data_IF_786182136685
#
_entry.id   IF_786182136685
#
_cell.length_a   1.000
_cell.length_b   1.000
_cell.length_c   1.000
_cell.angle_alpha   90.00
_cell.angle_beta   90.00
_cell.angle_gamma   90.00
#
_symmetry.space_group_name_H-M   'P 1'
#
loop_
_entity.id
_entity.type
_entity.pdbx_description
1 polymer ?
#
# COMPACT_ATOMS: atom_id res chain seq x y z
N UNK A 1 -23.06 28.35 -59.44
CA UNK A 1 -23.85 29.01 -58.15
C UNK A 1 -24.60 27.17 -58.20
N UNK A 2 -24.55 26.35 -56.91
CA UNK A 2 -25.29 25.17 -55.81
C UNK A 2 -25.96 24.64 -56.98
N UNK A 3 -25.40 22.83 -57.18
CA UNK A 3 -26.28 22.29 -56.28
C UNK A 3 -25.81 21.02 -56.57
N UNK A 4 -25.31 20.12 -54.96
CA UNK A 4 -24.77 18.87 -55.08
C UNK A 4 -26.12 18.12 -55.29
N UNK A 5 -25.75 17.00 -55.65
CA UNK A 5 -26.38 15.54 -54.73
C UNK A 5 -26.11 14.22 -55.66
N UNK A 6 -25.43 13.05 -55.49
CA UNK A 6 -25.44 11.84 -54.67
C UNK A 6 -24.43 10.75 -54.92
N UNK A 7 -24.20 10.18 -54.26
CA UNK A 7 -23.56 8.74 -54.58
C UNK A 7 -22.17 8.94 -53.79
N UNK A 8 -22.17 8.25 -52.69
CA UNK A 8 -22.81 6.83 -52.17
C UNK A 8 -21.37 6.26 -51.95
N UNK A 9 -20.75 5.94 -50.50
CA UNK A 9 -19.58 4.51 -50.06
C UNK A 9 -20.55 4.60 -49.00
N UNK A 10 -20.83 3.67 -47.97
CA UNK A 10 -20.89 3.18 -46.89
C UNK A 10 -19.53 2.76 -46.56
N UNK A 11 -18.61 3.44 -45.86
CA UNK A 11 -17.36 2.32 -45.14
C UNK A 11 -17.71 2.87 -43.45
N UNK A 12 -18.35 1.82 -42.80
CA UNK A 12 -18.60 1.51 -41.35
C UNK A 12 -16.73 1.32 -41.10
N UNK A 13 -16.37 2.45 -40.39
CA UNK A 13 -15.05 2.24 -40.04
C UNK A 13 -15.41 1.81 -38.34
N UNK A 14 -15.84 0.62 -38.61
CA UNK A 14 -15.92 -0.19 -37.05
C UNK A 14 -14.62 0.30 -35.99
N UNK A 15 -13.94 1.49 -35.69
CA UNK A 15 -13.47 0.96 -34.37
C UNK A 15 -13.29 -0.55 -33.72
N UNK A 16 -12.61 -1.38 -33.47
CA UNK A 16 -12.47 -2.28 -33.01
C UNK A 16 -12.42 -1.49 -31.83
N UNK A 17 -13.50 -2.28 -30.39
CA UNK A 17 -13.05 -2.02 -28.91
C UNK A 17 -11.68 -1.93 -29.07
N UNK A 18 -11.00 -1.16 -28.25
CA UNK A 18 -9.70 -1.09 -27.77
C UNK A 18 -9.71 -2.39 -26.19
N UNK A 19 -8.88 -3.31 -26.94
CA UNK A 19 -8.98 -4.33 -25.52
C UNK A 19 -8.05 -4.03 -24.11
N UNK A 20 -9.26 -4.09 -23.17
CA UNK A 20 -8.32 -3.36 -21.95
C UNK A 20 -7.35 -3.79 -20.94
N UNK A 21 -6.77 -4.49 -22.15
CA UNK A 21 -5.53 -5.02 -21.72
C UNK A 21 -4.14 -4.61 -21.57
N UNK A 22 -3.80 -3.18 -21.20
CA UNK A 22 -3.08 -1.95 -20.46
C UNK A 22 -3.47 -1.55 -19.50
N UNK A 23 -5.04 -1.54 -19.07
CA UNK A 23 -5.54 -1.78 -17.32
C UNK A 23 -4.48 -1.93 -16.76
N UNK A 24 -3.27 -1.68 -15.96
CA UNK A 24 -2.43 -1.27 -14.67
C UNK A 24 -1.77 -2.67 -14.33
N UNK A 25 -1.05 -3.01 -14.37
CA UNK A 25 0.20 -4.01 -13.91
C UNK A 25 0.20 -3.90 -12.28
N UNK A 26 -1.14 -3.26 -11.50
CA UNK A 26 -0.41 -2.18 -10.52
C UNK A 26 -1.42 -3.30 -9.14
N UNK A 27 -1.48 -4.28 -9.08
CA UNK A 27 -2.49 -5.28 -8.47
C UNK A 27 -1.75 -5.27 -7.09
N UNK A 28 -0.61 -5.63 -6.86
CA UNK A 28 0.38 -5.85 -5.62
C UNK A 28 0.56 -5.29 -4.92
N UNK A 29 1.37 -4.56 -4.07
CA UNK A 29 2.00 -3.43 -3.43
C UNK A 29 3.69 -4.28 -3.53
N UNK A 30 4.43 -3.59 -3.62
CA UNK A 30 5.90 -4.22 -3.14
C UNK A 30 6.08 -4.33 -1.71
N UNK A 31 5.16 -4.03 -0.76
CA UNK A 31 4.78 -4.74 0.82
C UNK A 31 4.89 -6.42 0.68
N UNK A 32 3.71 -6.33 -0.15
CA UNK A 32 3.43 -8.08 -0.64
C UNK A 32 4.76 -8.92 -0.83
N UNK A 33 5.31 -8.17 -1.81
CA UNK A 33 6.94 -8.57 -2.45
C UNK A 33 7.40 -9.11 -1.35
N UNK A 34 7.72 -8.19 -0.91
CA UNK A 34 8.54 -7.65 0.65
C UNK A 34 8.49 -9.01 1.61
N UNK A 35 7.18 -8.90 2.18
CA UNK A 35 6.82 -9.70 2.85
C UNK A 35 7.28 -11.72 2.52
N UNK A 36 7.38 -11.83 1.83
CA UNK A 36 7.31 -13.23 0.63
C UNK A 36 9.02 -13.38 1.18
N UNK A 37 9.48 -12.28 0.53
CA UNK A 37 10.82 -12.33 0.64
C UNK A 37 11.93 -12.28 1.91
N UNK A 38 11.16 -11.43 2.67
CA UNK A 38 12.01 -11.26 4.07
C UNK A 38 11.39 -13.01 4.72
N UNK A 39 10.61 -13.38 4.53
CA UNK A 39 10.26 -14.87 5.14
C UNK A 39 11.16 -15.96 4.76
N UNK A 40 11.53 -15.95 3.56
CA UNK A 40 12.16 -17.25 2.84
C UNK A 40 13.54 -16.38 2.98
N UNK A 41 13.90 -15.34 2.99
CA UNK A 41 15.11 -14.69 3.59
C UNK A 41 15.43 -15.93 5.33
N UNK A 42 14.70 -15.56 6.11
CA UNK A 42 14.83 -15.82 7.48
C UNK A 42 15.13 -17.21 7.18
N UNK A 43 14.14 -17.70 6.20
CA UNK A 43 14.17 -19.66 6.43
C UNK A 43 14.63 -20.41 5.28
N UNK A 44 15.67 -19.69 4.35
CA UNK A 44 16.62 -20.53 3.38
C UNK A 44 17.39 -19.62 2.69
N UNK A 45 17.76 -18.12 3.84
CA UNK A 45 18.82 -17.59 3.03
C UNK A 45 18.65 -16.51 1.72
N UNK A 46 19.75 -16.17 1.24
CA UNK A 46 20.03 -15.28 0.24
C UNK A 46 19.42 -15.94 -0.62
N UNK A 47 20.21 -17.80 -0.86
CA UNK A 47 19.79 -18.91 -1.95
C UNK A 47 18.37 -19.25 -2.19
N UNK A 48 17.81 -19.13 -0.87
CA UNK A 48 16.20 -19.43 -0.71
C UNK A 48 15.14 -18.25 -1.75
N UNK A 49 16.48 -16.67 -1.40
CA UNK A 49 15.63 -15.30 -2.35
C UNK A 49 15.53 -15.53 -3.82
N UNK A 50 16.94 -16.00 -4.07
CA UNK A 50 16.99 -16.04 -5.66
C UNK A 50 16.56 -17.07 -6.30
N UNK A 51 16.72 -18.14 -5.62
CA UNK A 51 15.41 -19.38 -5.70
C UNK A 51 14.44 -19.24 -6.56
N UNK A 52 13.86 -18.16 -5.36
CA UNK A 52 12.33 -18.11 -5.55
C UNK A 52 11.81 -16.74 -6.38
N UNK A 53 12.90 -15.91 -6.65
CA UNK A 53 12.69 -15.28 -7.61
C UNK A 53 12.82 -15.74 -9.21
N UNK A 54 13.99 -16.43 -9.02
CA UNK A 54 14.13 -17.41 -10.30
C UNK A 54 13.00 -18.08 -10.96
N UNK A 55 12.33 -18.91 -10.03
CA UNK A 55 11.22 -20.03 -10.05
C UNK A 55 9.86 -19.05 -10.48
N UNK A 56 9.63 -18.08 -9.61
CA UNK A 56 8.49 -17.14 -10.07
C UNK A 56 8.87 -16.11 -11.37
N UNK A 57 10.13 -16.23 -12.30
CA UNK A 57 10.23 -15.70 -13.65
C UNK A 57 10.36 -13.72 -13.39
N UNK A 58 10.63 -14.10 -11.94
CA UNK A 58 10.56 -12.41 -11.68
C UNK A 58 12.51 -11.53 -12.35
N UNK A 59 11.91 -10.91 -12.76
CA UNK A 59 13.59 -10.32 -13.26
C UNK A 59 14.09 -9.12 -12.39
N UNK A 60 13.09 -8.55 -11.68
CA UNK A 60 13.49 -7.64 -11.33
C UNK A 60 14.32 -7.96 -9.61
N UNK A 61 15.21 -6.88 -8.76
CA UNK A 61 15.98 -7.35 -7.94
C UNK A 61 14.96 -7.13 -6.58
N UNK A 62 15.67 -8.63 -5.52
CA UNK A 62 14.45 -8.07 -4.31
C UNK A 62 14.28 -7.11 -3.74
N UNK A 63 15.49 -6.20 -3.59
CA UNK A 63 14.88 -4.77 -3.34
C UNK A 63 14.40 -3.89 -4.22
N UNK A 64 14.10 -3.74 -5.76
CA UNK A 64 13.50 -2.99 -6.56
C UNK A 64 12.13 -3.55 -6.10
N UNK A 65 11.60 -4.97 -6.03
CA UNK A 65 10.22 -5.29 -5.59
C UNK A 65 9.66 -4.68 -4.15
N UNK A 66 10.71 -4.75 -3.12
CA UNK A 66 10.88 -3.98 -1.75
C UNK A 66 10.54 -2.67 -1.44
N UNK A 67 10.84 -1.71 -2.77
CA UNK A 67 10.28 -0.53 -2.85
C UNK A 67 8.75 -0.10 -2.77
N UNK A 68 8.57 0.98 -1.92
CA UNK A 68 6.92 1.27 -1.80
C UNK A 68 6.01 1.73 -2.79
N UNK A 69 7.11 2.14 -3.84
CA UNK A 69 6.07 2.61 -5.14
C UNK A 69 5.86 1.94 -6.29
N UNK A 70 6.77 0.52 -6.02
CA UNK A 70 6.56 -0.33 -6.46
C UNK A 70 5.49 -1.27 -6.41
N UNK A 71 4.96 -1.64 -7.91
CA UNK A 71 3.47 -2.78 -7.91
C UNK A 71 4.11 -3.83 -8.62
N UNK A 72 3.31 -4.82 -8.49
CA UNK A 72 3.26 -5.78 -9.22
C UNK A 72 1.69 -6.40 -9.51
N UNK A 73 1.95 -7.04 -10.91
CA UNK A 73 0.79 -7.46 -11.56
C UNK A 73 0.37 -8.58 -10.60
N UNK A 74 -1.48 -8.79 -10.69
CA UNK A 74 -1.80 -10.20 -9.79
C UNK A 74 -1.12 -11.92 -10.50
N UNK A 75 -0.32 -12.02 -11.54
CA UNK A 75 0.06 -13.12 -12.01
C UNK A 75 1.72 -12.81 -11.33
N UNK A 76 2.41 -12.22 -11.66
CA UNK A 76 3.53 -11.71 -10.66
C UNK A 76 3.69 -11.84 -9.01
N UNK A 77 2.74 -11.63 -8.47
CA UNK A 77 2.27 -11.65 -7.05
C UNK A 77 1.69 -13.16 -6.78
N UNK A 78 0.99 -13.22 -7.62
CA UNK A 78 0.77 -14.96 -7.30
C UNK A 78 2.01 -16.48 -7.67
N UNK A 79 2.58 -15.70 -8.69
CA UNK A 79 3.88 -16.66 -9.25
C UNK A 79 5.15 -16.35 -8.01
N UNK A 80 5.30 -15.53 -6.86
CA UNK A 80 6.26 -15.12 -5.65
C UNK A 80 5.50 -16.08 -4.70
N UNK A 81 4.07 -15.88 -4.35
CA UNK A 81 3.77 -16.75 -3.45
C UNK A 81 3.79 -18.36 -3.90
N UNK A 82 3.48 -18.33 -4.88
CA UNK A 82 3.64 -19.59 -5.22
C UNK A 82 5.21 -20.86 -5.40
N UNK A 83 5.99 -19.58 -5.99
CA UNK A 83 7.28 -20.13 -5.68
C UNK A 83 7.85 -19.95 -4.20
N UNK A 84 7.51 -19.19 -2.98
CA UNK A 84 7.90 -19.44 -1.88
C UNK A 84 7.51 -20.95 -1.45
N UNK A 85 6.16 -21.09 -1.54
CA UNK A 85 5.66 -22.13 -1.03
C UNK A 85 6.28 -23.48 -1.71
N UNK A 86 6.67 -23.49 -2.91
CA UNK A 86 7.28 -24.35 -3.39
C UNK A 86 8.67 -24.51 -2.86
N UNK A 87 9.83 -23.92 -2.75
CA UNK A 87 10.80 -23.45 -2.06
C UNK A 87 10.89 -24.01 -0.70
N UNK A 88 10.02 -23.66 0.21
CA UNK A 88 9.76 -24.13 1.77
C UNK A 88 9.60 -24.96 1.91
N UNK A 89 8.52 -25.54 0.98
CA UNK A 89 7.51 -26.91 0.77
C UNK A 89 6.58 -27.22 1.99
N UNK A 90 5.94 -25.53 1.84
CA UNK A 90 4.68 -25.32 2.73
C UNK A 90 3.56 -24.51 2.13
N UNK A 91 2.64 -25.31 1.73
CA UNK A 91 1.28 -24.68 0.83
C UNK A 91 0.68 -23.76 1.67
N UNK A 92 0.64 -23.71 3.30
CA UNK A 92 -0.17 -22.92 4.03
C UNK A 92 0.70 -21.67 4.16
N UNK A 93 1.98 -21.09 3.61
CA UNK A 93 2.97 -19.88 4.42
C UNK A 93 2.63 -18.91 4.05
N UNK A 94 1.63 -18.83 3.46
CA UNK A 94 0.34 -17.68 3.12
C UNK A 94 0.35 -16.61 4.51
N UNK A 95 -0.39 -17.75 5.49
CA UNK A 95 -0.51 -17.18 7.22
C UNK A 95 0.60 -16.73 7.70
N UNK A 96 1.77 -17.15 7.41
CA UNK A 96 2.76 -17.02 7.87
C UNK A 96 3.99 -15.92 7.47
N UNK A 97 3.38 -15.66 5.78
CA UNK A 97 3.66 -14.21 5.28
C UNK A 97 3.06 -13.47 6.39
N UNK A 98 1.53 -13.56 6.35
CA UNK A 98 1.12 -12.27 6.68
C UNK A 98 1.32 -11.89 8.40
N UNK A 99 1.40 -12.94 8.81
CA UNK A 99 2.04 -12.67 10.74
C UNK A 99 3.00 -11.72 10.56
N UNK A 100 4.16 -12.35 9.96
CA UNK A 100 5.07 -11.62 9.96
C UNK A 100 5.20 -9.99 9.54
N UNK A 101 3.80 -9.39 9.13
CA UNK A 101 3.85 -8.11 8.62
C UNK A 101 4.50 -7.18 9.97
N UNK A 102 4.23 -7.18 10.72
CA UNK A 102 4.40 -6.10 11.77
C UNK A 102 6.19 -6.72 12.15
N UNK A 103 7.12 -7.39 12.05
CA UNK A 103 8.47 -7.48 11.70
C UNK A 103 9.16 -6.95 10.80
N UNK A 104 8.45 -5.87 10.08
CA UNK A 104 9.07 -5.23 8.52
C UNK A 104 9.07 -3.48 9.48
N UNK A 105 10.20 -2.97 8.97
CA UNK A 105 10.58 -1.88 9.48
C UNK A 105 9.32 -0.66 8.59
N UNK A 106 9.03 -1.42 7.42
CA UNK A 106 7.79 0.17 6.42
C UNK A 106 6.69 -0.79 7.14
N UNK A 107 6.13 -1.57 7.83
CA UNK A 107 4.76 -1.37 8.59
C UNK A 107 4.85 -0.96 9.72
N UNK A 108 6.02 -1.12 10.60
CA UNK A 108 6.14 0.42 11.73
C UNK A 108 5.43 1.23 11.39
N UNK A 109 6.07 2.05 10.23
CA UNK A 109 5.40 3.73 9.91
C UNK A 109 3.91 3.28 9.92
N UNK A 110 3.05 2.96 9.03
CA UNK A 110 1.84 2.28 8.70
C UNK A 110 1.41 1.79 10.41
N UNK A 111 1.79 1.20 11.24
CA UNK A 111 1.63 0.69 12.38
C UNK A 111 1.30 1.96 13.24
N UNK A 112 2.41 2.86 13.41
CA UNK A 112 2.02 4.60 13.98
C UNK A 112 0.32 4.78 13.40
N UNK A 113 0.24 4.91 12.24
CA UNK A 113 -1.24 5.40 11.66
C UNK A 113 -2.50 4.63 12.35
N UNK A 114 -1.88 3.11 12.21
CA UNK A 114 -2.90 2.55 12.54
C UNK A 114 -3.61 2.85 14.13
N UNK A 115 -1.97 2.79 14.93
CA UNK A 115 -2.17 2.77 16.71
C UNK A 115 -2.85 4.29 16.45
N UNK A 116 -2.98 5.42 15.93
CA UNK A 116 -3.64 6.28 16.44
C UNK A 116 -5.25 6.09 16.01
N UNK A 117 -5.93 5.18 15.16
CA UNK A 117 -7.24 4.59 15.90
C UNK A 117 -7.73 4.29 16.88
N UNK A 118 -6.58 4.01 18.12
CA UNK A 118 -7.21 4.11 19.17
C UNK A 118 -7.71 2.48 19.36
N UNK A 119 -8.04 1.74 18.77
CA UNK A 119 -8.81 0.11 19.09
C UNK A 119 -8.38 -0.45 17.80
N UNK A 120 -8.29 -2.02 17.99
CA UNK A 120 -8.77 -3.04 17.10
C UNK A 120 -9.75 -2.81 16.24
N UNK A 121 -11.10 -2.60 16.83
CA UNK A 121 -12.28 -2.27 16.19
C UNK A 121 -12.48 -1.63 15.19
N UNK A 122 -11.70 0.00 15.56
CA UNK A 122 -11.81 1.07 14.57
C UNK A 122 -11.09 1.05 13.57
N UNK A 123 -9.94 -0.05 13.98
CA UNK A 123 -9.37 -0.81 12.43
C UNK A 123 -9.92 -1.38 11.39
N UNK A 124 -10.72 -2.65 12.17
CA UNK A 124 -11.74 -3.72 11.45
C UNK A 124 -12.88 -2.69 10.72
N UNK A 125 -13.25 -1.92 11.22
CA UNK A 125 -14.29 -0.91 10.71
C UNK A 125 -13.52 -0.11 9.02
N UNK A 126 -12.07 0.10 9.36
CA UNK A 126 -11.68 0.78 8.11
C UNK A 126 -10.85 -0.23 6.91
N UNK A 127 -10.91 -1.52 6.92
CA UNK A 127 -10.41 -2.91 6.87
C UNK A 127 -10.21 -2.70 5.35
N UNK A 128 -11.18 -2.75 4.52
CA UNK A 128 -11.61 -2.07 3.57
C UNK A 128 -10.31 -1.10 2.62
N UNK A 129 -10.28 -0.24 3.08
CA UNK A 129 -9.89 0.97 2.68
C UNK A 129 -7.92 0.52 2.83
N UNK A 130 -7.78 -0.19 4.03
CA UNK A 130 -6.02 -0.55 4.88
C UNK A 130 -6.26 -1.77 3.91
N UNK A 131 -7.00 -2.98 3.49
CA UNK A 131 -6.61 -3.53 2.67
C UNK A 131 -6.23 -3.50 1.13
N UNK A 132 -6.73 -2.44 0.54
CA UNK A 132 -6.71 -1.95 -0.83
C UNK A 132 -5.17 -1.39 -0.51
N UNK A 133 -4.34 -0.99 0.12
CA UNK A 133 -3.10 -0.62 0.42
C UNK A 133 -1.61 -1.48 0.09
N UNK A 134 -2.68 -2.70 0.04
CA UNK A 134 -1.75 -4.28 -0.14
C UNK A 134 -2.08 -4.96 -1.54
N UNK A 135 -3.38 -5.32 -1.84
CA UNK A 135 -4.04 -4.98 -3.01
C UNK A 135 -5.20 -4.12 -3.29
N UNK A 136 -5.21 -4.79 -4.85
CA UNK A 136 -6.55 -4.11 -5.59
C UNK A 136 -7.34 -5.22 -6.14
N UNK A 137 -6.90 -6.43 -6.20
CA UNK A 137 -7.56 -7.96 -6.55
C UNK A 137 -8.95 -8.52 -5.94
N UNK A 138 -8.84 -7.76 -4.59
CA UNK A 138 -10.37 -7.97 -3.76
C UNK A 138 -10.16 -6.64 -2.66
N UNK A 139 -11.85 -7.02 -2.58
CA UNK A 139 -12.38 -5.51 -1.60
C UNK A 139 -12.50 -6.66 0.03
N UNK A 140 -11.98 -6.26 1.03
CA UNK A 140 -12.74 -6.57 2.39
C UNK A 140 -13.64 -5.58 2.54
N UNK A 141 -14.98 -6.06 3.34
CA UNK A 141 -15.75 -5.25 3.75
C UNK A 141 -15.59 -5.54 5.06
N UNK A 142 -16.30 -4.77 5.98
CA UNK A 142 -16.47 -5.10 7.59
C UNK A 142 -18.01 -5.43 7.30
N UNK A 143 -18.62 -6.57 7.95
CA UNK A 143 -19.89 -6.45 7.88
C UNK A 143 -20.51 -6.48 9.25
N UNK A 144 -19.76 -7.01 10.34
CA UNK A 144 -19.41 -6.65 11.31
C UNK A 144 -18.70 -6.24 12.34
N UNK A 145 -18.86 -5.46 13.24
CA UNK A 145 -17.64 -4.94 14.43
C UNK A 145 -18.16 -5.14 15.93
N UNK A 146 -17.92 -5.56 16.36
CA UNK A 146 -17.84 -5.89 18.06
C UNK A 146 -16.57 -4.76 18.99
N UNK A 147 -16.62 -5.12 20.00
CA UNK A 147 -15.73 -4.88 20.78
C UNK A 147 -14.49 -5.31 21.11
N UNK A 148 -14.73 -7.01 20.59
CA UNK A 148 -13.73 -8.11 20.66
C UNK A 148 -13.63 -8.87 19.55
N UNK A 149 -14.72 -9.09 18.61
CA UNK A 149 -14.86 -9.56 17.25
C UNK A 149 -15.73 -8.70 16.24
N UNK A 150 -15.13 -9.07 14.86
CA UNK A 150 -15.42 -8.60 14.11
C UNK A 150 -16.01 -10.13 12.36
N UNK A 151 -16.15 -9.58 11.87
CA UNK A 151 -17.09 -10.08 10.53
C UNK A 151 -16.57 -9.70 9.51
N UNK A 152 -15.93 -9.84 9.01
CA UNK A 152 -14.94 -9.83 7.41
C UNK A 152 -15.18 -10.54 6.19
N UNK A 153 -15.62 -10.11 5.45
CA UNK A 153 -16.10 -10.33 3.87
C UNK A 153 -14.90 -10.22 3.15
N UNK A 154 -14.20 -11.21 2.20
CA UNK A 154 -13.67 -10.42 1.58
C UNK A 154 -13.86 -10.66 0.03
N UNK A 155 -14.18 -10.02 -1.11
CA UNK A 155 -14.48 -10.29 -1.97
C UNK A 155 -13.61 -9.88 -3.58
N UNK A 156 -13.10 -11.10 -4.17
CA UNK A 156 -12.47 -11.08 -5.66
C UNK A 156 -12.96 -9.78 -6.41
N UNK A 157 -12.42 -9.03 -6.85
CA UNK A 157 -12.47 -8.23 -8.04
C UNK A 157 -12.81 -8.84 -9.65
N UNK A 158 -13.51 -9.05 -10.19
CA UNK A 158 -13.60 -9.55 -10.95
C UNK A 158 -12.43 -9.59 -12.04
N UNK A 159 -11.75 -10.84 -12.75
CA UNK A 159 -11.19 -10.76 -13.57
C UNK A 159 -9.39 -11.63 -12.63
N UNK A 160 -10.14 -11.26 -11.55
CA UNK A 160 -8.46 -11.62 -10.57
C UNK A 160 -9.34 -13.11 -9.59
N UNK A 161 -9.43 -14.11 -9.79
CA UNK A 161 -9.79 -15.36 -8.93
C UNK A 161 -8.65 -15.50 -7.89
N UNK A 162 -9.41 -15.62 -6.55
CA UNK A 162 -8.82 -16.33 -5.31
C UNK A 162 -8.15 -17.01 -5.59
N UNK A 163 -7.27 -17.42 -4.46
CA UNK A 163 -6.23 -18.80 -4.28
C UNK A 163 -5.64 -19.29 -3.06
N UNK A 164 -5.52 -20.04 -2.97
CA UNK A 164 -5.24 -20.49 -1.19
C UNK A 164 -4.44 -18.98 -0.41
N UNK A 165 -3.33 -19.39 -1.02
CA UNK A 165 -1.94 -18.59 -0.64
C UNK A 165 -2.33 -17.17 -0.08
N UNK A 166 -3.16 -16.71 -0.82
CA UNK A 166 -3.91 -15.15 -1.11
C UNK A 166 -4.47 -15.09 0.57
N UNK A 167 -5.55 -16.40 0.40
CA UNK A 167 -6.43 -16.05 1.45
C UNK A 167 -5.76 -16.45 2.99
N UNK A 168 -5.13 -17.59 3.07
CA UNK A 168 -3.96 -17.65 4.13
C UNK A 168 -3.14 -16.67 4.36
N UNK A 169 -2.95 -15.67 3.26
CA UNK A 169 -2.21 -14.24 3.87
C UNK A 169 -2.90 -13.26 4.62
N UNK A 170 -4.46 -13.16 3.97
CA UNK A 170 -5.03 -12.22 4.39
C UNK A 170 -5.60 -12.51 6.25
N UNK A 171 -5.92 -14.13 6.40
CA UNK A 171 -6.25 -14.68 7.40
C UNK A 171 -4.82 -14.18 8.28
N UNK A 172 -3.38 -14.14 7.64
CA UNK A 172 -2.30 -13.41 8.73
C UNK A 172 -2.16 -12.01 8.99
N UNK A 173 -2.41 -11.57 7.99
CA UNK A 173 -2.66 -9.90 8.24
C UNK A 173 -3.76 -9.38 9.00
N UNK A 174 -5.04 -10.13 9.03
CA UNK A 174 -6.15 -10.03 9.89
C UNK A 174 -5.71 -9.97 11.33
N UNK A 175 -5.37 -11.63 11.77
CA UNK A 175 -4.63 -12.03 13.32
C UNK A 175 -3.67 -10.92 14.12
N UNK A 176 -2.97 -10.05 13.16
CA UNK A 176 -1.98 -9.18 13.72
C UNK A 176 -2.35 -7.67 13.97
N UNK A 177 -3.93 -7.73 13.59
CA UNK A 177 -4.81 -5.94 13.88
C UNK A 177 -4.24 -5.96 15.46
N UNK A 178 -4.83 -6.62 16.23
CA UNK A 178 -5.10 -6.53 17.58
C UNK A 178 -3.34 -6.14 18.85
N UNK A 179 -2.20 -7.34 17.65
CA UNK A 179 -1.13 -6.81 18.17
C UNK A 179 -0.71 -5.39 17.85
N UNK A 180 -0.73 -4.78 17.21
CA UNK A 180 -0.53 -3.29 16.93
C UNK A 180 -0.79 -2.63 18.47
N UNK A 181 -2.17 -2.69 19.18
CA UNK A 181 -2.08 -2.36 20.67
C UNK A 181 -1.79 -3.10 21.72
N UNK A 182 -0.60 -4.17 21.52
CA UNK A 182 -0.15 -4.81 22.64
C UNK A 182 -1.04 -6.16 23.04
N UNK A 183 -2.07 -6.50 22.49
CA UNK A 183 -2.68 -7.61 22.64
C UNK A 183 -2.41 -8.55 21.47
N UNK A 184 -2.67 -10.14 22.15
CA UNK A 184 -1.92 -11.12 21.87
C UNK A 184 -3.00 -11.11 20.30
N UNK A 185 -2.55 -11.87 19.30
CA UNK A 185 -3.33 -11.86 18.16
C UNK A 185 -4.46 -12.62 17.73
N UNK A 186 -5.65 -12.22 17.03
CA UNK A 186 -6.79 -12.59 16.68
C UNK A 186 -6.72 -14.16 16.53
N UNK A 187 -7.97 -14.91 17.07
CA UNK A 187 -8.49 -16.12 15.88
C UNK A 187 -9.20 -15.74 15.17
N UNK A 188 -9.33 -16.45 14.35
CA UNK A 188 -9.48 -16.09 12.68
C UNK A 188 -10.00 -17.37 12.04
N UNK A 189 -11.28 -17.42 11.87
CA UNK A 189 -11.95 -18.93 11.49
C UNK A 189 -12.69 -18.23 10.18
N UNK A 190 -12.04 -19.06 8.88
CA UNK A 190 -12.80 -19.09 7.88
C UNK A 190 -13.97 -19.97 7.90
N UNK A 191 -15.19 -19.36 7.61
CA UNK A 191 -16.66 -20.09 7.61
C UNK A 191 -16.99 -20.16 5.99
N UNK A 192 -16.79 -19.87 4.93
CA UNK A 192 -16.26 -19.59 3.99
C UNK A 192 -15.41 -19.22 2.94
N UNK A 193 -15.19 -20.06 2.00
CA UNK A 193 -14.08 -19.61 0.93
C UNK A 193 -14.38 -19.72 -0.78
N UNK A 194 -14.16 -18.52 -1.12
CA UNK A 194 -14.14 -18.65 -2.63
C UNK A 194 -13.32 -19.73 -3.52
N UNK A 195 -12.29 -19.96 -2.81
CA UNK A 195 -11.48 -21.21 -3.40
C UNK A 195 -11.68 -22.28 -3.39
N UNK A 196 -12.88 -23.04 -2.93
CA UNK A 196 -13.67 -23.88 -2.26
C UNK A 196 -15.03 -24.04 -3.53
N UNK A 197 -15.07 -23.07 -3.67
CA UNK A 197 -16.32 -22.31 -4.28
C UNK A 197 -17.66 -22.15 -4.28
N UNK A 198 -17.41 -20.91 -2.70
CA UNK A 198 -18.42 -19.91 -2.39
C UNK A 198 -18.55 -18.90 -3.19
N UNK A 199 -19.17 -17.74 -3.18
CA UNK A 199 -19.44 -16.52 -3.38
C UNK A 199 -18.08 -15.82 -2.99
N UNK A 200 -18.20 -15.82 -1.81
CA UNK A 200 -17.12 -14.81 -1.19
C UNK A 200 -16.58 -15.49 0.01
N UNK A 201 -15.24 -15.13 -0.01
CA UNK A 201 -14.43 -15.24 1.37
C UNK A 201 -14.95 -15.21 2.84
N UNK A 202 -15.55 -15.65 3.79
CA UNK A 202 -16.28 -14.82 5.40
C UNK A 202 -15.47 -15.45 6.34
N UNK A 203 -15.05 -14.09 6.98
CA UNK A 203 -13.86 -14.97 7.78
C UNK A 203 -14.32 -14.09 9.45
N UNK A 204 -14.36 -15.01 10.53
CA UNK A 204 -14.96 -14.39 11.83
C UNK A 204 -14.07 -14.12 12.54
N UNK A 205 -13.52 -13.24 12.79
CA UNK A 205 -12.23 -12.96 13.59
C UNK A 205 -12.43 -12.49 14.96
N UNK A 206 -11.76 -12.89 16.09
CA UNK A 206 -12.05 -12.58 17.34
C UNK A 206 -10.89 -12.21 18.45
N UNK A 207 -10.33 -11.36 19.04
CA UNK A 207 -9.71 -10.96 20.10
C UNK A 207 -10.07 -11.17 21.67
N UNK A 208 -9.13 -10.89 22.04
CA UNK A 208 -9.34 -11.28 24.03
C UNK A 208 -8.16 -9.59 23.84
N UNK A 209 -8.69 -8.84 24.97
CA UNK A 209 -8.21 -7.56 25.76
C UNK A 209 -7.74 -8.08 26.60
N UNK A 210 -7.64 -9.00 27.14
CA UNK A 210 -7.08 -9.69 27.99
C UNK A 210 -6.00 -11.02 27.36
N UNK A 211 -5.03 -10.85 27.74
CA UNK A 211 -4.06 -11.86 27.16
C UNK A 211 -3.01 -12.74 28.15
N UNK A 212 -3.71 -14.01 28.58
CA UNK A 212 -3.20 -14.98 29.68
C UNK A 212 -2.36 -15.57 29.53
N UNK A 213 -2.07 -15.48 28.83
CA UNK A 213 -0.38 -16.08 28.05
C UNK A 213 0.38 -14.96 28.54
N UNK A 214 0.62 -13.68 28.89
CA UNK A 214 1.66 -12.90 29.35
C UNK A 214 1.10 -11.68 30.05
N UNK A 215 1.65 -11.80 31.47
CA UNK A 215 1.50 -10.74 32.72
C UNK A 215 1.68 -9.21 32.09
N UNK A 216 0.61 -8.95 32.41
CA UNK A 216 0.77 -7.38 32.06
C UNK A 216 1.75 -6.32 32.39
N UNK A 217 3.13 -6.34 32.86
CA UNK A 217 4.29 -5.83 32.98
C UNK A 217 4.96 -6.02 31.69
N UNK A 218 4.79 -7.42 31.24
CA UNK A 218 5.83 -8.58 30.34
C UNK A 218 5.28 -7.80 28.91
N UNK A 219 3.68 -7.81 28.80
CA UNK A 219 3.01 -6.65 27.37
C UNK A 219 3.47 -5.76 27.75
N UNK A 220 3.60 -4.42 28.75
CA UNK A 220 4.03 -3.24 28.54
C UNK A 220 5.67 -3.02 28.40
N UNK A 221 6.31 -4.31 28.58
CA UNK A 221 7.74 -4.40 28.63
C UNK A 221 7.91 -4.39 26.69
N UNK A 222 7.28 -5.15 26.13
CA UNK A 222 7.26 -5.63 25.08
C UNK A 222 6.51 -4.28 23.77
N UNK A 223 5.60 -4.14 24.29
CA UNK A 223 4.90 -2.90 23.95
C UNK A 223 5.79 -1.59 24.03
N UNK A 224 6.70 -1.33 25.24
CA UNK A 224 7.18 -0.25 25.19
C UNK A 224 8.62 -0.63 24.14
N UNK A 225 9.09 -1.74 23.50
CA UNK A 225 10.59 -1.90 23.31
C UNK A 225 10.16 -2.14 22.19
N UNK A 226 8.47 -1.87 21.62
CA UNK A 226 8.34 -1.89 19.79
C UNK A 226 8.31 -0.19 20.10
N UNK A 227 7.60 0.40 20.69
CA UNK A 227 7.95 1.76 20.67
C UNK A 227 8.98 2.33 20.23
N UNK A 228 10.00 2.15 21.05
CA UNK A 228 11.69 2.18 21.34
C UNK A 228 11.95 1.94 20.07
N UNK A 229 12.21 0.75 19.64
CA UNK A 229 12.42 0.62 18.11
C UNK A 229 12.14 1.33 17.32
N UNK A 230 10.58 1.77 17.44
CA UNK A 230 9.87 2.84 16.65
C UNK A 230 10.67 4.18 16.26
N UNK A 231 10.80 4.33 17.97
CA UNK A 231 11.21 5.97 17.91
C UNK A 231 12.83 5.53 17.39
N UNK A 232 13.46 4.91 17.70
CA UNK A 232 15.03 4.55 17.30
C UNK A 232 15.01 4.62 15.56
N UNK A 233 14.15 3.91 15.33
CA UNK A 233 14.47 3.88 13.68
C UNK A 233 14.02 5.46 13.21
N UNK A 234 12.81 5.85 13.37
CA UNK A 234 12.55 7.70 13.16
C UNK A 234 13.78 8.21 13.33
N UNK A 235 14.31 8.03 14.60
CA UNK A 235 15.72 8.94 15.05
C UNK A 235 16.98 8.89 14.15
N UNK A 236 17.25 7.37 13.90
CA UNK A 236 18.08 6.62 12.89
C UNK A 236 18.03 7.59 11.24
N UNK A 237 16.41 7.26 11.03
CA UNK A 237 16.32 8.17 9.80
C UNK A 237 16.43 9.16 9.82
N UNK A 238 15.72 10.12 10.63
CA UNK A 238 16.12 11.77 10.66
C UNK A 238 17.45 11.59 10.53
N UNK A 239 18.64 11.17 11.27
CA UNK A 239 20.07 11.33 11.93
C UNK A 239 20.54 11.13 10.05
N UNK A 240 20.66 10.10 9.53
CA UNK A 240 20.80 9.99 8.11
C UNK A 240 20.17 11.03 7.01
N UNK A 241 19.12 11.61 7.56
CA UNK A 241 18.56 12.72 6.88
C UNK A 241 19.31 13.97 6.68
N UNK A 242 20.01 14.12 8.23
CA UNK A 242 20.89 15.54 8.29
C UNK A 242 22.26 14.85 7.92
N UNK A 243 22.36 13.86 7.87
CA UNK A 243 23.83 13.33 7.16
C UNK A 243 23.87 13.26 5.48
N UNK A 244 22.36 13.15 4.93
CA UNK A 244 22.12 13.43 3.73
C UNK A 244 21.74 14.69 3.16
N UNK A 245 21.55 15.43 3.83
CA UNK A 245 20.99 17.11 3.88
C UNK A 245 22.58 18.36 3.59
N UNK A 246 23.20 17.32 4.64
CA UNK A 246 24.60 17.78 4.39
C UNK A 246 25.02 17.74 3.13
N UNK A 247 24.84 16.47 2.27
CA UNK A 247 25.38 15.77 0.77
C UNK A 247 24.42 16.50 -0.43
N UNK A 248 23.42 17.11 0.12
CA UNK A 248 22.46 17.25 -1.05
C UNK A 248 22.29 18.56 -1.79
N UNK A 249 23.35 18.66 -3.18
CA UNK A 249 23.70 19.62 -3.81
C UNK A 249 22.69 19.72 -4.95
N UNK A 250 21.29 18.74 -4.89
CA UNK A 250 20.41 18.95 -5.82
C UNK A 250 19.31 19.11 -5.91
N UNK A 251 18.17 19.43 -6.28
CA UNK A 251 16.71 19.60 -5.40
C UNK A 251 16.48 18.13 -6.41
N UNK A 252 16.89 17.84 -7.85
CA UNK A 252 16.39 16.71 -8.53
C UNK A 252 16.03 15.17 -7.51
N UNK A 253 17.12 14.94 -6.61
CA UNK A 253 17.99 14.05 -5.39
C UNK A 253 16.39 14.29 -4.23
N UNK A 254 16.51 15.63 -3.88
CA UNK A 254 15.62 15.91 -2.53
C UNK A 254 13.87 15.54 -3.45
N UNK A 255 13.41 15.66 -4.60
CA UNK A 255 12.16 15.17 -4.84
C UNK A 255 11.40 13.85 -4.73
N UNK A 256 12.25 13.21 -5.16
CA UNK A 256 12.50 11.47 -5.52
C UNK A 256 12.36 11.21 -3.97
N UNK A 257 13.08 11.30 -2.88
CA UNK A 257 13.48 11.30 -1.53
C UNK A 257 12.06 11.63 -1.05
N UNK A 258 11.31 12.44 -1.34
CA UNK A 258 10.08 12.87 -0.84
C UNK A 258 9.35 12.29 -1.49
N UNK A 259 8.48 11.90 -2.48
CA UNK A 259 8.41 10.91 -3.42
C UNK A 259 8.59 9.53 -2.65
N UNK A 260 9.04 9.01 -2.35
CA UNK A 260 9.62 7.87 -1.74
C UNK A 260 9.26 7.88 -0.04
N UNK A 261 9.19 8.72 0.45
CA UNK A 261 9.13 8.74 1.78
C UNK A 261 7.42 9.07 1.70
N UNK A 262 6.88 9.75 0.92
CA UNK A 262 5.35 9.44 1.44
C UNK A 262 4.81 8.25 0.58
N UNK A 263 5.17 7.65 0.37
CA UNK A 263 5.03 6.26 -0.64
C UNK A 263 5.09 5.64 0.58
N UNK A 264 6.30 5.37 1.59
CA UNK A 264 6.02 4.64 2.38
C UNK A 264 5.13 4.78 3.95
N UNK A 265 4.14 5.86 3.86
CA UNK A 265 3.86 6.39 5.09
C UNK A 265 1.87 6.40 4.72
N UNK A 266 2.02 7.12 3.12
CA UNK A 266 0.74 7.32 2.35
C UNK A 266 0.86 6.35 1.46
N UNK A 267 0.31 4.84 1.42
CA UNK A 267 0.43 3.69 0.37
C UNK A 267 -0.27 4.11 -0.74
N UNK A 268 -0.32 4.97 -1.42
CA UNK A 268 -0.65 6.05 -2.38
C UNK A 268 -0.53 5.28 -3.56
N UNK A 269 -1.20 4.92 -4.86
CA UNK A 269 -0.68 4.09 -6.22
C UNK A 269 -0.17 4.81 -6.66
N UNK A 270 -0.45 6.16 -6.70
CA UNK A 270 0.12 7.68 -7.54
C UNK A 270 0.45 8.65 -6.69
N UNK A 271 1.79 9.06 -6.95
CA UNK A 271 2.09 9.87 -6.81
C UNK A 271 2.71 11.52 -7.64
N UNK A 272 2.07 12.82 -7.07
CA UNK A 272 2.60 14.28 -8.01
C UNK A 272 3.12 15.15 -7.05
N UNK A 273 4.42 15.42 -7.06
CA UNK A 273 5.12 16.92 -6.05
C UNK A 273 5.28 17.70 -7.18
N UNK A 274 4.62 18.96 -7.40
CA UNK A 274 4.87 20.11 -7.59
C UNK A 274 5.90 21.25 -7.01
N UNK A 275 6.75 21.14 -7.65
CA UNK A 275 7.50 22.46 -6.99
C UNK A 275 7.73 23.43 -7.89
N UNK A 276 7.73 24.63 -7.10
CA UNK A 276 8.72 25.81 -7.53
C UNK A 276 10.08 26.61 -7.16
N UNK A 277 11.19 25.97 -7.56
CA UNK A 277 12.23 26.22 -6.88
C UNK A 277 12.91 27.36 -6.59
N UNK A 278 11.72 28.77 -7.42
CA UNK A 278 12.09 29.81 -7.26
C UNK A 278 10.95 31.02 -7.46
N UNK A 279 10.54 31.78 -6.84
CA UNK A 279 9.75 33.05 -7.23
C UNK A 279 9.25 33.57 -8.21
N UNK A 280 8.76 33.15 -8.72
CA UNK A 280 8.24 33.47 -10.12
C UNK A 280 8.45 32.26 -11.39
N UNK A 281 9.48 31.22 -10.65
CA UNK A 281 9.96 30.29 -12.08
C UNK A 281 8.37 29.23 -12.29
N UNK A 282 8.45 28.91 -13.33
CA UNK A 282 7.81 27.68 -14.03
C UNK A 282 8.04 26.60 -12.01
N UNK A 283 6.72 25.68 -12.01
CA UNK A 283 6.47 24.79 -11.38
C UNK A 283 6.95 23.27 -12.04
N UNK A 284 8.05 22.92 -11.22
CA UNK A 284 8.54 22.04 -12.02
C UNK A 284 7.61 20.51 -11.56
N UNK A 285 7.22 19.47 -12.08
CA UNK A 285 6.52 18.39 -11.93
C UNK A 285 7.06 17.07 -12.18
N UNK A 286 7.02 16.37 -10.86
CA UNK A 286 7.52 14.92 -10.47
C UNK A 286 6.00 14.30 -10.42
N UNK A 287 6.28 13.28 -10.95
CA UNK A 287 4.76 11.85 -10.60
C UNK A 287 5.92 10.43 -10.41
N UNK A 288 4.90 9.40 -10.06
CA UNK A 288 5.23 8.11 -9.62
C UNK A 288 4.06 7.20 -9.91
N UNK A 289 3.84 6.42 -10.79
CA UNK A 289 2.65 5.74 -11.63
C UNK A 289 1.78 6.22 -11.99
N UNK A 290 1.88 7.75 -12.54
CA UNK A 290 1.30 8.28 -13.53
C UNK A 290 1.95 8.54 -14.90
N UNK A 291 1.34 8.43 -15.89
CA UNK A 291 1.76 8.84 -17.53
C UNK A 291 1.90 10.71 -17.61
N UNK A 292 2.99 11.10 -18.58
CA UNK A 292 3.02 12.45 -18.41
C UNK A 292 1.80 13.37 -18.74
N UNK A 293 0.87 13.03 -18.99
CA UNK A 293 -0.32 13.66 -19.87
C UNK A 293 -1.15 14.21 -18.51
N UNK A 294 -1.51 12.77 -17.75
CA UNK A 294 -2.07 12.68 -16.58
C UNK A 294 -1.75 13.57 -15.69
N UNK A 295 -0.22 13.55 -15.39
CA UNK A 295 0.33 14.41 -14.16
C UNK A 295 0.44 15.94 -14.76
N UNK A 296 0.68 16.11 -15.89
CA UNK A 296 0.28 17.31 -17.10
C UNK A 296 -0.81 18.13 -16.37
N UNK A 297 -1.93 17.19 -16.89
CA UNK A 297 -3.46 17.62 -16.48
C UNK A 297 -3.71 17.70 -14.78
N UNK A 298 -2.95 16.96 -14.05
CA UNK A 298 -3.31 17.25 -12.47
C UNK A 298 -2.42 18.59 -11.94
N UNK A 299 -1.36 18.86 -12.64
CA UNK A 299 -0.52 19.92 -12.46
C UNK A 299 -1.63 21.43 -12.34
N UNK A 300 -1.72 21.35 -13.84
CA UNK A 300 -2.92 22.41 -14.47
C UNK A 300 -3.87 22.79 -13.72
N UNK A 301 -4.84 21.49 -13.19
CA UNK A 301 -6.35 21.88 -12.30
C UNK A 301 -5.49 22.81 -11.25
N UNK A 302 -4.43 21.84 -10.62
CA UNK A 302 -3.81 22.10 -9.33
C UNK A 302 -3.50 24.00 -9.17
N UNK A 303 -2.57 23.97 -9.59
CA UNK A 303 -2.49 25.44 -10.16
C UNK A 303 -3.40 26.54 -10.22
N UNK A 304 -4.76 26.32 -10.67
CA UNK A 304 -5.67 26.96 -10.61
C UNK A 304 -6.43 26.99 -9.74
N UNK A 305 -6.50 25.86 -8.69
CA UNK A 305 -7.22 26.12 -7.05
C UNK A 305 -6.19 25.13 -5.79
N UNK A 306 -6.53 25.90 -5.09
CA UNK A 306 -5.49 25.94 -3.58
C UNK A 306 -7.00 25.14 -2.47
N UNK A 307 -7.55 23.96 -2.83
CA UNK A 307 -8.06 23.13 -1.68
C UNK A 307 -7.20 22.02 -1.28
N UNK A 308 -6.62 22.06 0.27
CA UNK A 308 -5.88 21.20 0.75
C UNK A 308 -6.88 20.06 1.31
N UNK A 309 -6.45 19.03 1.95
CA UNK A 309 -7.79 17.96 2.12
C UNK A 309 -7.94 16.87 1.52
N UNK A 310 -8.30 15.90 1.91
CA UNK A 310 -8.83 14.64 1.21
C UNK A 310 -10.38 15.10 0.42
N UNK A 311 -9.77 14.76 -0.78
CA UNK A 311 -11.51 14.55 -1.98
C UNK A 311 -11.27 13.74 -2.51
N UNK A 312 -12.02 12.93 -2.23
CA UNK A 312 -12.34 11.47 -2.61
C UNK A 312 -11.46 10.48 -2.36
N UNK A 313 -10.54 10.22 -3.34
CA UNK A 313 -9.27 9.47 -3.87
C UNK A 313 -8.36 10.18 -3.98
N UNK A 314 -8.38 11.32 -3.70
CA UNK A 314 -7.04 12.79 -3.60
C UNK A 314 -7.25 13.26 -2.11
N UNK A 315 -5.07 13.17 -1.94
CA UNK A 315 -4.70 13.82 -1.12
C UNK A 315 -4.19 14.40 -1.39
N UNK A 316 -4.49 16.26 -0.89
CA UNK A 316 -3.19 16.71 -0.85
C UNK A 316 -3.22 17.66 0.02
N UNK A 317 -1.47 17.97 0.55
CA UNK A 317 -0.72 18.70 1.45
C UNK A 317 0.10 19.54 0.45
N UNK A 318 0.31 20.75 1.23
CA UNK A 318 1.06 22.07 1.05
C UNK A 318 2.78 20.97 1.25
N UNK A 319 3.36 21.76 0.64
CA UNK A 319 5.37 21.43 1.21
C UNK A 319 5.86 23.10 0.96
N UNK A 320 5.97 23.19 2.20
CA UNK A 320 6.29 24.33 2.88
C UNK A 320 7.26 23.99 3.80
N UNK A 321 8.24 25.21 3.86
CA UNK A 321 9.01 25.67 5.02
C UNK A 321 8.82 26.62 5.91
N UNK A 322 9.04 27.03 7.03
CA UNK A 322 8.37 28.04 7.95
C UNK A 322 9.04 29.63 7.37
N UNK A 323 10.00 29.39 6.40
CA UNK A 323 10.35 30.86 5.57
C UNK A 323 9.71 30.24 4.02
N UNK A 324 9.08 29.85 3.62
CA UNK A 324 8.74 30.14 2.11
C UNK A 324 7.50 28.30 1.39
N UNK A 325 6.54 28.84 1.12
CA UNK A 325 5.61 27.19 0.52
C UNK A 325 6.23 26.82 -0.95
N UNK A 326 6.55 25.77 -1.31
CA UNK A 326 7.85 25.42 -2.28
C UNK A 326 6.81 24.52 -3.16
N UNK A 327 5.30 24.09 -2.79
CA UNK A 327 4.69 23.74 -3.58
C UNK A 327 3.53 22.88 -3.16
N UNK A 328 2.99 21.75 -4.09
CA UNK A 328 1.67 21.23 -3.27
C UNK A 328 2.05 19.17 -3.82
N UNK A 329 2.24 18.60 -2.42
CA UNK A 329 2.51 17.21 -2.72
C UNK A 329 0.95 16.31 -2.60
N UNK A 330 0.51 15.48 -4.09
CA UNK A 330 -0.77 14.90 -4.18
C UNK A 330 -0.31 13.16 -3.92
N UNK A 331 -1.05 12.44 -3.43
CA UNK A 331 -1.10 11.51 -3.15
C UNK A 331 -2.79 11.21 -4.10
N UNK A 332 -2.54 9.69 -4.89
CA UNK A 332 -3.69 9.43 -5.24
C UNK A 332 -3.83 7.92 -5.20
N UNK A 333 -5.49 7.45 -5.05
CA UNK A 333 -5.84 6.31 -5.28
C UNK A 333 -6.48 5.89 -6.39
N UNK A 334 -5.93 4.57 -6.74
CA UNK A 334 -7.16 4.64 -8.19
C UNK A 334 -8.80 3.63 -7.69
N UNK A 335 -9.59 3.72 -8.23
CA UNK A 335 -10.64 3.11 -8.29
C UNK A 335 -11.36 3.70 -7.00
N UNK A 336 -11.65 4.73 -6.89
CA UNK A 336 -12.63 5.23 -5.80
C UNK A 336 -12.36 5.08 -4.64
N UNK A 337 -10.88 4.43 -4.18
CA UNK A 337 -10.98 4.29 -2.62
C UNK A 337 -10.24 5.65 -2.10
N UNK A 338 -10.88 6.01 -0.92
CA UNK A 338 -10.22 7.29 -0.34
C UNK A 338 -9.12 6.94 0.69
N UNK A 339 -8.45 7.66 1.24
CA UNK A 339 -7.77 8.01 2.32
C UNK A 339 -8.01 8.26 3.55
N UNK A 340 -7.16 7.85 4.66
CA UNK A 340 -7.83 8.09 5.97
C UNK A 340 -7.61 9.50 6.16
N UNK A 341 -7.97 9.58 7.69
CA UNK A 341 -7.49 11.15 8.16
C UNK A 341 -5.91 10.96 8.68
N UNK A 342 -6.01 9.98 9.44
CA UNK A 342 -4.53 9.79 9.91
C UNK A 342 -3.22 9.93 9.03
N UNK A 343 -3.71 9.67 7.92
CA UNK A 343 -2.40 9.47 6.35
C UNK A 343 -2.63 11.12 6.13
N UNK A 344 -3.66 11.96 6.04
CA UNK A 344 -3.24 13.04 6.18
C UNK A 344 -2.58 13.72 7.05
N UNK A 345 -2.79 13.67 8.17
CA UNK A 345 -2.10 14.23 8.99
C UNK A 345 -0.44 13.89 9.19
N UNK A 346 -0.38 11.94 8.80
CA UNK A 346 0.89 11.69 8.89
C UNK A 346 1.84 12.67 7.60
N UNK A 347 0.94 12.82 6.35
CA UNK A 347 1.93 12.86 5.27
C UNK A 347 2.10 14.73 5.43
N UNK A 348 0.63 15.42 5.81
CA UNK A 348 1.42 16.99 6.33
C UNK A 348 2.39 16.61 7.22
N UNK A 349 2.72 16.03 8.49
CA UNK A 349 4.14 16.54 9.11
C UNK A 349 5.31 15.95 8.22
N UNK A 350 5.17 15.41 7.27
CA UNK A 350 6.45 15.25 6.15
C UNK A 350 6.44 16.32 5.15
N UNK A 351 5.86 16.77 4.62
CA UNK A 351 5.38 17.97 3.87
C UNK A 351 6.08 18.87 4.45
N UNK A 352 5.98 19.35 5.54
CA UNK A 352 6.79 20.51 6.38
C UNK A 352 8.38 20.19 6.48
N UNK A 353 8.50 21.37 5.75
CA UNK A 353 10.35 20.93 5.23
C UNK A 353 11.39 22.30 6.63
#
# INVERSE_FOLDING_TARGET
>A
MDSVRHGGSDVDGGRAPETPEAVNSRQNAGMVAKLVLALVERRAGEAGVQAVLKRAGETRSAEELSLDGTWSSYEQGKALFEAAASILGDAHIGRDIGEGVLEERLAMDMAAVLRSFGSPARIMEQIGVIGSKYSTTFNLIPEEVGEQDAVITARSTPGFPPYRLWCDFTVGLLSQVPVIFGYGPANIVEETCETEGDDCCRFQVSWSLESPAMPEPERRIIYLEQQLRALHARFEAMQRTTTDLISAEDLVTLSERILDRAGSVVRGQQFLLTVRPMPGAAAVVYHSGLDDERSAAIARDRVAGHSEGISGSQLVVEVASSRRSYGHLVAIQPFGTHFLDQERIALSEYASL
#
